data_IF_137807973836
#
_entry.id   IF_137807973836
#
_cell.length_a   1.000
_cell.length_b   1.000
_cell.length_c   1.000
_cell.angle_alpha   90.00
_cell.angle_beta   90.00
_cell.angle_gamma   90.00
#
_symmetry.space_group_name_H-M   'P 1'
#
loop_
_entity.id
_entity.type
_entity.pdbx_description
1 polymer ?
#
# COMPACT_ATOMS: atom_id res chain seq x y z
N UNK A 1 -24.86 15.96 13.58
CA UNK A 1 -24.53 15.27 13.30
C UNK A 1 -23.61 14.78 13.63
N UNK A 2 -22.35 16.12 13.84
CA UNK A 2 -20.98 15.87 14.96
C UNK A 2 -21.42 15.41 16.76
N UNK A 3 -22.34 15.65 17.05
CA UNK A 3 -22.56 15.07 18.71
C UNK A 3 -22.91 13.52 18.44
N UNK A 4 -23.23 12.81 17.08
CA UNK A 4 -23.15 11.46 17.06
C UNK A 4 -21.77 10.78 16.62
N UNK A 5 -20.90 11.41 16.05
CA UNK A 5 -19.52 10.72 16.09
C UNK A 5 -19.05 10.86 17.59
N UNK A 6 -18.92 11.92 18.43
CA UNK A 6 -18.91 12.11 19.86
C UNK A 6 -18.79 11.01 20.95
N UNK A 7 -20.12 10.61 20.48
CA UNK A 7 -20.70 9.56 21.78
C UNK A 7 -20.49 8.23 21.53
N UNK A 8 -19.77 8.18 20.24
CA UNK A 8 -19.74 6.64 19.69
C UNK A 8 -17.91 6.88 20.27
N UNK A 9 -17.11 7.34 19.85
CA UNK A 9 -15.76 7.42 20.37
C UNK A 9 -16.12 7.36 21.83
N UNK A 10 -16.60 7.46 22.84
CA UNK A 10 -16.85 7.24 24.51
C UNK A 10 -17.58 5.68 24.61
N UNK A 11 -18.05 4.99 24.01
CA UNK A 11 -18.52 3.80 24.38
C UNK A 11 -17.81 2.40 22.96
N UNK A 12 -16.47 2.71 23.20
CA UNK A 12 -15.37 1.85 22.38
C UNK A 12 -15.70 -0.04 23.95
N UNK A 13 -16.89 0.06 23.45
CA UNK A 13 -16.53 -1.29 24.28
C UNK A 13 -15.34 -2.15 24.46
N UNK A 14 -15.02 -2.45 25.60
CA UNK A 14 -13.66 -3.33 25.75
C UNK A 14 -13.63 -4.46 24.82
N UNK A 15 -14.76 -4.85 24.58
CA UNK A 15 -14.73 -6.41 23.25
C UNK A 15 -14.32 -5.97 22.07
N UNK A 16 -14.99 -4.97 21.43
CA UNK A 16 -14.57 -3.94 20.26
C UNK A 16 -13.18 -3.82 20.20
N UNK A 17 -12.87 -3.06 21.65
CA UNK A 17 -11.15 -2.57 21.94
C UNK A 17 -10.31 -4.04 21.22
N UNK A 18 -10.66 -4.75 22.26
CA UNK A 18 -10.05 -5.97 22.60
C UNK A 18 -9.68 -6.95 20.86
N UNK A 19 -10.83 -7.10 20.21
CA UNK A 19 -10.93 -6.82 18.52
C UNK A 19 -10.06 -6.88 17.90
N UNK A 20 -10.04 -5.08 17.81
CA UNK A 20 -9.12 -4.61 17.25
C UNK A 20 -7.54 -4.86 17.32
N UNK A 21 -7.57 -5.17 18.59
CA UNK A 21 -5.69 -4.92 18.99
C UNK A 21 -5.53 -6.59 18.39
N UNK A 22 -6.32 -7.61 18.85
CA UNK A 22 -6.25 -9.34 18.16
C UNK A 22 -5.94 -8.78 16.76
N UNK A 23 -6.74 -8.27 16.21
CA UNK A 23 -6.67 -7.79 14.67
C UNK A 23 -5.66 -6.96 13.87
N UNK A 24 -5.30 -6.13 14.85
CA UNK A 24 -3.86 -5.44 14.55
C UNK A 24 -2.64 -6.21 14.79
N UNK A 25 -2.84 -7.01 15.98
CA UNK A 25 -1.38 -7.68 16.26
C UNK A 25 -1.48 -8.95 15.31
N UNK A 26 -2.60 -9.76 14.72
CA UNK A 26 -2.43 -10.92 14.02
C UNK A 26 -1.48 -10.33 12.43
N UNK A 27 -2.05 -8.93 11.75
CA UNK A 27 -2.15 -8.22 10.69
C UNK A 27 -0.33 -8.10 10.74
N UNK A 28 -0.44 -7.30 12.27
CA UNK A 28 1.08 -7.10 11.89
C UNK A 28 2.34 -7.78 12.71
N UNK A 29 1.86 -9.46 12.88
CA UNK A 29 3.00 -9.95 12.69
C UNK A 29 3.08 -10.69 11.40
N UNK A 30 1.95 -11.12 10.91
CA UNK A 30 1.69 -11.68 9.34
C UNK A 30 2.33 -10.59 8.62
N UNK A 31 2.74 -9.74 8.57
CA UNK A 31 2.92 -8.47 7.78
C UNK A 31 4.45 -7.91 8.10
N UNK A 32 4.65 -7.27 9.54
CA UNK A 32 6.06 -7.32 9.78
C UNK A 32 6.89 -8.42 9.95
N UNK A 33 6.75 -9.80 10.12
CA UNK A 33 7.69 -10.71 10.07
C UNK A 33 8.34 -11.04 8.76
N UNK A 34 7.70 -11.40 7.83
CA UNK A 34 8.18 -11.56 6.32
C UNK A 34 8.87 -10.36 5.17
N UNK A 35 8.49 -9.23 6.16
CA UNK A 35 9.50 -8.30 5.77
C UNK A 35 10.66 -8.07 6.51
N UNK A 36 11.02 -8.27 8.26
CA UNK A 36 11.95 -8.11 8.32
C UNK A 36 12.65 -9.33 8.62
N UNK A 37 12.82 -10.31 8.28
CA UNK A 37 12.87 -12.06 7.41
C UNK A 37 13.75 -11.63 6.30
N UNK A 38 13.11 -10.68 5.18
CA UNK A 38 13.69 -10.24 3.80
C UNK A 38 14.64 -9.61 4.25
N UNK A 39 14.61 -8.00 5.01
CA UNK A 39 15.26 -7.22 5.51
C UNK A 39 16.48 -7.96 5.79
N UNK A 40 16.28 -8.89 6.89
CA UNK A 40 17.80 -9.31 7.30
C UNK A 40 18.77 -10.36 6.67
N UNK A 41 17.62 -11.29 6.04
CA UNK A 41 19.00 -11.39 4.87
C UNK A 41 19.49 -10.30 4.08
N UNK A 42 18.43 -9.50 3.07
CA UNK A 42 18.99 -8.75 2.23
C UNK A 42 20.68 -7.75 3.05
N UNK A 43 20.51 -7.31 4.11
CA UNK A 43 21.62 -7.00 5.12
C UNK A 43 22.49 -8.49 5.73
N UNK A 44 22.62 -9.14 5.65
CA UNK A 44 23.17 -10.32 6.15
C UNK A 44 23.62 -11.21 5.19
N UNK A 45 25.03 -11.49 5.14
CA UNK A 45 25.71 -12.23 4.43
C UNK A 45 26.82 -13.21 5.35
N UNK A 46 26.79 -14.40 5.21
CA UNK A 46 27.99 -15.51 6.68
C UNK A 46 27.88 -15.05 8.09
N UNK A 47 26.79 -14.45 8.63
CA UNK A 47 26.39 -13.97 10.07
C UNK A 47 26.77 -12.79 10.28
N UNK A 48 27.47 -11.91 9.23
CA UNK A 48 28.32 -10.76 9.06
C UNK A 48 26.90 -9.48 8.80
N UNK A 49 27.11 -8.25 9.45
CA UNK A 49 25.67 -7.11 8.55
C UNK A 49 26.83 -6.59 7.37
N UNK A 50 26.12 -7.12 6.45
CA UNK A 50 26.99 -6.56 4.79
C UNK A 50 25.31 -5.35 3.51
N UNK A 51 26.41 -4.41 3.16
CA UNK A 51 25.95 -3.99 2.14
C UNK A 51 26.03 -4.33 1.06
N UNK A 52 26.69 -5.80 0.90
CA UNK A 52 27.37 -6.19 -0.63
C UNK A 52 26.00 -7.09 -1.78
N UNK A 53 24.67 -7.23 -1.07
CA UNK A 53 23.78 -7.29 -1.90
C UNK A 53 23.07 -6.40 -2.67
N UNK A 54 23.06 -5.20 -1.58
CA UNK A 54 22.43 -4.17 -2.23
C UNK A 54 22.70 -3.18 -3.57
N UNK A 55 24.46 -3.43 -3.01
CA UNK A 55 25.34 -2.65 -4.02
C UNK A 55 25.40 -3.84 -4.87
N UNK A 56 24.72 -5.00 -5.05
CA UNK A 56 25.42 -6.01 -6.04
C UNK A 56 24.00 -5.49 -7.11
N UNK A 57 23.33 -5.44 -6.90
CA UNK A 57 21.59 -4.85 -7.03
C UNK A 57 21.71 -3.94 -7.99
N UNK A 58 22.36 -2.36 -7.53
CA UNK A 58 22.63 -1.63 -8.52
C UNK A 58 23.63 -2.07 -9.31
N UNK A 59 24.61 -3.03 -9.32
CA UNK A 59 25.78 -2.87 -10.40
C UNK A 59 25.22 -3.70 -11.26
N UNK A 60 24.29 -4.50 -11.55
CA UNK A 60 23.88 -5.57 -12.23
C UNK A 60 22.74 -4.90 -13.10
N UNK A 61 22.84 -4.84 -14.65
CA UNK A 61 22.28 -3.89 -15.67
C UNK A 61 20.67 -4.55 -15.67
N UNK A 62 20.51 -6.11 -15.74
CA UNK A 62 19.34 -6.25 -15.64
C UNK A 62 18.58 -5.80 -14.18
N UNK A 63 19.29 -5.75 -13.47
CA UNK A 63 18.43 -5.17 -12.11
C UNK A 63 17.78 -3.34 -12.66
N UNK A 64 18.92 -2.87 -12.60
CA UNK A 64 18.43 -1.41 -13.41
C UNK A 64 17.38 -0.96 -14.10
N UNK A 65 17.60 -1.90 -15.15
CA UNK A 65 16.34 -1.76 -16.32
C UNK A 65 15.32 -2.46 -16.10
N UNK A 66 14.87 -3.61 -14.94
CA UNK A 66 13.96 -3.85 -14.69
C UNK A 66 13.10 -2.73 -13.11
N UNK A 67 13.91 -2.52 -12.86
CA UNK A 67 13.56 -0.87 -12.04
C UNK A 67 13.01 0.09 -12.77
N UNK A 68 13.76 0.33 -14.09
CA UNK A 68 13.08 1.55 -14.65
C UNK A 68 12.44 1.48 -15.70
N UNK A 69 12.06 -0.04 -15.74
CA UNK A 69 11.08 -0.28 -16.85
C UNK A 69 9.94 -0.36 -15.99
N UNK A 70 10.02 -1.04 -14.95
CA UNK A 70 8.97 -1.16 -14.05
C UNK A 70 7.88 0.35 -13.62
N UNK A 71 9.31 1.22 -12.96
CA UNK A 71 8.80 2.89 -12.96
C UNK A 71 7.75 3.27 -13.80
N UNK A 72 8.62 3.00 -14.73
CA UNK A 72 8.02 3.45 -16.34
C UNK A 72 6.96 3.44 -16.51
N UNK A 73 6.48 2.18 -16.87
CA UNK A 73 5.52 1.66 -16.83
C UNK A 73 4.32 1.74 -15.58
N UNK A 74 4.89 2.14 -14.37
CA UNK A 74 4.30 2.46 -13.35
C UNK A 74 3.70 3.58 -13.70
N UNK A 75 3.98 5.28 -13.82
CA UNK A 75 3.69 6.40 -14.40
C UNK A 75 2.87 6.33 -15.37
N UNK A 76 3.27 5.26 -16.57
CA UNK A 76 2.20 5.52 -17.72
C UNK A 76 1.38 4.93 -17.15
N UNK A 77 0.42 4.07 -16.44
CA UNK A 77 -0.24 3.55 -16.20
C UNK A 77 -1.12 4.41 -15.36
N UNK A 78 -0.14 5.22 -13.97
CA UNK A 78 -1.52 6.43 -13.54
C UNK A 78 -1.57 7.33 -14.49
N UNK A 79 -1.24 7.99 -15.19
CA UNK A 79 -1.04 9.35 -16.33
C UNK A 79 -2.58 8.33 -16.97
N UNK A 80 -2.03 7.03 -17.72
CA UNK A 80 -3.38 6.88 -18.70
C UNK A 80 -4.51 6.30 -18.06
N UNK A 81 -4.16 5.92 -16.97
CA UNK A 81 -6.08 5.71 -15.79
C UNK A 81 -6.26 6.91 -15.70
N UNK A 82 -5.54 7.82 -15.55
CA UNK A 82 -6.22 9.17 -14.72
C UNK A 82 -6.87 9.96 -15.80
N UNK A 83 -6.16 9.87 -16.94
CA UNK A 83 -6.49 10.53 -18.29
C UNK A 83 -8.06 9.71 -18.82
N UNK A 84 -8.38 8.56 -18.22
CA UNK A 84 -9.57 8.21 -19.14
C UNK A 84 -10.81 8.31 -17.45
N UNK A 85 -10.24 7.77 -16.17
CA UNK A 85 -10.98 7.58 -15.35
C UNK A 85 -11.32 9.24 -14.58
N UNK A 86 -10.74 10.06 -14.72
CA UNK A 86 -11.08 11.69 -14.26
C UNK A 86 -12.27 12.29 -15.20
N UNK A 87 -11.95 12.20 -16.49
CA UNK A 87 -13.27 12.66 -17.52
C UNK A 87 -14.82 11.85 -17.08
N UNK A 88 -14.29 10.22 -16.92
CA UNK A 88 -15.25 9.62 -16.87
C UNK A 88 -16.11 9.56 -15.40
N UNK A 89 -14.93 10.14 -14.49
CA UNK A 89 -16.09 10.57 -13.20
C UNK A 89 -16.66 12.06 -13.36
N UNK A 90 -15.86 13.10 -13.51
CA UNK A 90 -16.60 14.10 -13.84
C UNK A 90 -18.00 14.20 -14.76
N UNK A 91 -17.62 13.56 -15.76
CA UNK A 91 -19.06 13.06 -16.62
C UNK A 91 -20.51 12.07 -15.64
N UNK A 92 -19.42 11.49 -14.43
CA UNK A 92 -20.64 10.77 -14.08
C UNK A 92 -21.62 11.52 -12.65
N UNK A 93 -20.71 12.58 -12.15
CA UNK A 93 -21.22 13.22 -11.43
C UNK A 93 -21.61 14.64 -11.88
N UNK A 94 -21.60 15.34 -12.94
CA UNK A 94 -22.07 16.69 -13.70
C UNK A 94 -22.73 16.00 -14.45
N UNK A 95 -23.22 15.24 -14.86
CA UNK A 95 -24.07 14.79 -16.15
C UNK A 95 -25.27 14.08 -15.70
N UNK A 96 -26.58 13.82 -15.87
CA UNK A 96 -27.33 12.98 -15.80
C UNK A 96 -27.58 12.34 -16.96
N UNK A 97 -26.81 10.88 -17.49
CA UNK A 97 -27.13 10.19 -18.32
C UNK A 97 -28.23 8.97 -18.24
N UNK A 98 -28.89 8.54 -19.03
CA UNK A 98 -29.52 7.45 -19.07
C UNK A 98 -28.76 6.37 -18.73
N UNK A 99 -29.12 5.75 -17.17
CA UNK A 99 -28.17 5.29 -16.94
C UNK A 99 -27.28 4.44 -15.54
N UNK A 100 -27.64 6.20 -15.52
CA UNK A 100 -27.22 6.01 -13.99
C UNK A 100 -27.88 5.88 -13.19
N UNK A 101 -27.67 4.11 -12.42
CA UNK A 101 -27.93 3.93 -11.25
C UNK A 101 -28.06 4.66 -10.07
N UNK A 102 -28.89 5.10 -9.52
CA UNK A 102 -29.13 6.00 -8.08
C UNK A 102 -28.31 5.54 -7.14
#
# INVERSE_FOLDING_TARGET
MIRSILSQCGKVDFSQFLFFLLLAGLLSTFILFPILQVLYVAFTQDGFITLFHFLNFFQRALFREALLNSLFVGVMVVIFSSLIALPLAFFSVRYDFKGKVM
#
